data_IF_148042041644
#
_entry.id   IF_148042041644
#
_cell.length_a   1.000
_cell.length_b   1.000
_cell.length_c   1.000
_cell.angle_alpha   90.00
_cell.angle_beta   90.00
_cell.angle_gamma   90.00
#
_symmetry.space_group_name_H-M   'P 1'
#
loop_
_entity.id
_entity.type
_entity.pdbx_description
1 polymer ?
#
# COMPACT_ATOMS: atom_id res chain seq x y z
N UNK A 1 10.70 -5.83 -27.79
CA UNK A 1 9.77 -7.03 -26.92
C UNK A 1 9.91 -7.02 -25.31
N UNK A 2 8.74 -6.12 -24.97
CA UNK A 2 8.66 -5.99 -23.50
C UNK A 2 8.67 -7.83 -22.48
N UNK A 3 9.81 -8.41 -21.91
CA UNK A 3 9.69 -9.58 -21.85
C UNK A 3 8.38 -9.28 -20.24
N UNK A 4 7.89 -10.62 -19.81
CA UNK A 4 7.09 -10.14 -18.56
C UNK A 4 7.88 -10.13 -17.95
N UNK A 5 7.44 -8.82 -16.85
CA UNK A 5 7.81 -9.37 -15.95
C UNK A 5 7.21 -9.92 -14.57
N UNK A 6 7.79 -10.70 -13.40
CA UNK A 6 7.18 -11.71 -12.64
C UNK A 6 6.42 -10.80 -11.81
N UNK A 7 5.69 -10.28 -11.88
CA UNK A 7 4.19 -8.97 -11.19
C UNK A 7 3.27 -9.57 -10.83
N UNK A 8 2.69 -10.03 -9.23
CA UNK A 8 1.71 -10.13 -9.16
C UNK A 8 0.88 -8.68 -8.66
N UNK A 9 -0.44 -9.24 -9.17
CA UNK A 9 -1.21 -7.72 -9.00
C UNK A 9 -2.33 -8.55 -8.05
N UNK A 10 -2.30 -7.39 -6.78
CA UNK A 10 -3.65 -7.10 -5.82
C UNK A 10 -4.30 -5.87 -5.98
N UNK A 11 -5.21 -6.05 -5.71
CA UNK A 11 -6.39 -4.90 -5.36
C UNK A 11 -6.06 -4.04 -3.84
N UNK A 12 -6.00 -3.05 -3.81
CA UNK A 12 -5.90 -2.32 -2.41
C UNK A 12 -6.32 -1.09 -2.96
N UNK A 13 -7.31 -0.29 -2.01
CA UNK A 13 -7.82 0.60 -1.84
C UNK A 13 -7.12 1.62 -0.54
N UNK A 14 -6.62 2.61 -0.75
CA UNK A 14 -6.38 3.52 0.59
C UNK A 14 -7.17 3.90 1.48
N UNK A 15 -8.71 4.15 1.00
CA UNK A 15 -9.65 4.45 1.83
C UNK A 15 -10.13 3.35 2.51
N UNK A 16 -9.93 2.30 2.32
CA UNK A 16 -10.41 1.01 2.39
C UNK A 16 -9.01 -0.15 3.29
N UNK A 17 -8.52 -0.06 4.62
CA UNK A 17 -7.29 -0.27 5.15
C UNK A 17 -7.66 -1.97 5.46
N UNK A 18 -8.83 -2.50 5.40
CA UNK A 18 -8.70 -3.96 5.22
C UNK A 18 -8.64 -4.81 3.76
N UNK A 19 -8.82 -3.93 2.93
CA UNK A 19 -8.07 -3.99 1.34
C UNK A 19 -6.67 -3.82 1.82
N UNK A 20 -5.88 -2.73 2.30
CA UNK A 20 -4.86 -2.84 2.35
C UNK A 20 -3.85 -3.92 3.09
N UNK A 21 -4.47 -4.52 4.10
CA UNK A 21 -4.00 -5.63 4.92
C UNK A 21 -3.80 -6.75 4.15
N UNK A 22 -4.70 -6.86 3.41
CA UNK A 22 -4.74 -8.11 2.43
C UNK A 22 -3.64 -7.95 1.42
N UNK A 23 -3.96 -7.23 0.73
CA UNK A 23 -2.54 -6.51 -0.30
C UNK A 23 -0.84 -6.76 0.07
N UNK A 24 -1.07 -6.07 1.32
CA UNK A 24 1.03 -6.54 1.88
C UNK A 24 0.34 -7.65 2.60
N UNK A 25 -0.16 -8.43 2.94
CA UNK A 25 0.57 -9.67 3.39
C UNK A 25 1.98 -10.36 2.66
N UNK A 26 2.72 -10.97 3.19
CA UNK A 26 4.02 -11.24 2.97
C UNK A 26 4.84 -10.50 1.83
N UNK A 27 4.55 -8.88 1.89
CA UNK A 27 5.51 -8.10 1.66
C UNK A 27 6.59 -7.58 2.57
N UNK A 28 7.77 -7.53 2.17
CA UNK A 28 9.16 -7.49 2.84
C UNK A 28 9.53 -5.71 2.58
N UNK A 29 9.06 -5.53 1.88
CA UNK A 29 9.45 -3.55 1.42
C UNK A 29 8.17 -3.15 0.84
N UNK A 30 7.60 -2.25 0.71
CA UNK A 30 6.60 -1.77 0.67
C UNK A 30 6.99 0.25 -0.22
N UNK A 31 6.43 0.27 -1.01
CA UNK A 31 6.89 1.45 -1.70
C UNK A 31 5.40 2.36 -1.41
N UNK A 32 4.96 2.96 -0.73
CA UNK A 32 4.07 4.25 -1.26
C UNK A 32 3.77 5.39 -2.05
N UNK A 33 3.22 5.43 -3.14
CA UNK A 33 2.95 6.44 -3.92
C UNK A 33 1.85 7.06 -4.03
N UNK A 34 1.70 8.36 -3.50
CA UNK A 34 1.05 9.50 -2.91
C UNK A 34 -0.32 8.99 -4.10
N UNK A 35 -1.62 9.52 -3.91
CA UNK A 35 -2.14 9.90 -5.08
C UNK A 35 -2.38 11.25 -5.06
N UNK A 36 -3.44 11.61 -6.44
CA UNK A 36 -3.39 12.76 -6.87
C UNK A 36 -3.93 13.86 -5.94
N UNK A 37 -4.36 13.24 -4.90
CA UNK A 37 -5.42 14.42 -3.86
C UNK A 37 -4.80 15.03 -2.90
N UNK A 38 -4.48 16.36 -3.21
CA UNK A 38 -3.37 16.98 -2.88
C UNK A 38 -4.27 18.15 -1.77
N UNK A 39 -5.62 17.88 -2.20
CA UNK A 39 -6.30 19.80 -1.59
C UNK A 39 -7.64 19.47 -0.82
N UNK A 40 -7.57 17.94 -0.54
CA UNK A 40 -9.15 17.77 0.21
C UNK A 40 -8.61 16.93 1.52
N UNK A 41 -7.53 16.72 1.89
CA UNK A 41 -6.82 16.42 3.14
C UNK A 41 -6.77 15.03 3.60
N UNK A 42 -7.41 14.34 2.41
CA UNK A 42 -7.34 13.00 2.23
C UNK A 42 -6.32 11.86 2.10
N UNK A 43 -4.82 12.74 1.18
CA UNK A 43 -4.09 11.90 1.37
C UNK A 43 -3.18 11.88 2.69
N UNK A 44 -3.36 12.28 3.95
CA UNK A 44 -3.07 12.37 5.25
C UNK A 44 -3.43 10.58 5.52
N UNK A 45 -4.71 10.98 5.86
CA UNK A 45 -5.14 9.88 6.26
C UNK A 45 -5.07 8.60 5.43
N UNK A 46 -5.07 8.67 4.10
CA UNK A 46 -4.64 7.69 2.78
C UNK A 46 -3.29 6.77 3.11
N UNK A 47 -2.23 7.95 3.34
CA UNK A 47 -0.66 7.60 4.03
C UNK A 47 -1.00 6.65 5.56
N UNK A 48 -1.74 7.31 6.56
CA UNK A 48 -2.17 7.03 7.60
C UNK A 48 -2.36 5.43 7.40
N UNK A 49 -3.53 4.74 6.90
CA UNK A 49 -3.96 3.53 6.43
C UNK A 49 -3.14 2.83 6.15
N UNK A 50 -2.04 3.20 5.24
CA UNK A 50 -0.79 2.10 4.48
C UNK A 50 -0.56 1.88 5.28
N UNK A 51 0.12 2.79 6.47
CA UNK A 51 1.55 2.91 7.02
C UNK A 51 0.85 1.77 8.17
N UNK A 52 -0.40 1.61 8.77
CA UNK A 52 -0.75 1.15 9.99
C UNK A 52 -1.25 -0.47 9.05
N UNK A 53 -2.01 -0.67 7.53
CA UNK A 53 -1.68 -1.56 7.12
C UNK A 53 -0.21 -2.31 7.16
N UNK A 54 0.12 -1.66 6.96
CA UNK A 54 2.05 -2.09 6.67
C UNK A 54 2.43 -2.60 7.94
N UNK A 55 2.32 -2.32 8.74
CA UNK A 55 2.69 -2.64 10.24
C UNK A 55 1.86 -4.01 10.76
N UNK A 56 1.04 -3.96 10.13
CA UNK A 56 0.03 -5.13 10.64
C UNK A 56 0.23 -6.59 9.94
N UNK A 57 0.35 -5.76 8.46
CA UNK A 57 1.24 -7.69 7.73
C UNK A 57 1.94 -7.75 6.85
N UNK A 58 2.95 -6.82 6.98
CA UNK A 58 4.61 -6.82 6.91
C UNK A 58 5.58 -7.29 7.97
N UNK A 59 6.19 -8.88 7.68
CA UNK A 59 7.11 -8.87 8.99
C UNK A 59 8.59 -8.17 8.71
N UNK A 60 8.51 -7.19 8.09
CA UNK A 60 9.82 -6.35 8.44
C UNK A 60 10.03 -5.43 8.08
N UNK A 61 8.51 -4.17 8.63
CA UNK A 61 8.27 -2.92 8.21
C UNK A 61 9.36 -2.05 9.32
N UNK A 62 10.53 -1.22 8.75
CA UNK A 62 11.05 -0.28 9.30
C UNK A 62 11.00 1.36 8.77
N UNK A 63 10.06 1.88 9.96
CA UNK A 63 10.03 3.20 9.40
C UNK A 63 10.94 4.25 8.70
#
# INVERSE_FOLDING_TARGET
MYAKANVELRSADFNDPSTLVAAFAGVDRLLLISTNDLFSGKRVQQHQNAIEAAVAACTGFQH
#
